data_IF_205071071523
#
_entry.id   IF_205071071523
#
_cell.length_a   1.000
_cell.length_b   1.000
_cell.length_c   1.000
_cell.angle_alpha   90.00
_cell.angle_beta   90.00
_cell.angle_gamma   90.00
#
_symmetry.space_group_name_H-M   'P 1'
#
loop_
_entity.id
_entity.type
_entity.pdbx_description
1 polymer ?
#
# COMPACT_ATOMS: atom_id res chain seq x y z
N UNK A 1 26.96 -19.00 0.01
CA UNK A 1 26.29 -18.64 -0.36
C UNK A 1 24.54 -19.19 -0.56
N UNK A 2 24.18 -19.84 0.66
CA UNK A 2 23.10 -21.04 0.61
C UNK A 2 21.67 -20.88 -0.22
N UNK A 3 21.34 -21.34 -1.64
CA UNK A 3 20.89 -21.43 -2.63
C UNK A 3 18.81 -21.30 -1.50
N UNK A 4 18.39 -22.08 -0.73
CA UNK A 4 17.64 -21.83 -0.01
C UNK A 4 17.60 -20.45 0.75
N UNK A 5 17.99 -19.93 1.04
CA UNK A 5 18.24 -18.71 1.58
C UNK A 5 17.83 -17.18 0.71
N UNK A 6 18.51 -16.82 -0.50
CA UNK A 6 17.43 -16.84 -1.81
C UNK A 6 16.31 -17.27 -2.15
N UNK A 7 15.90 -18.32 -2.02
CA UNK A 7 14.53 -18.94 -2.24
C UNK A 7 13.14 -17.89 -1.17
N UNK A 8 13.95 -18.21 0.05
CA UNK A 8 13.18 -18.27 1.05
C UNK A 8 12.84 -16.31 1.04
N UNK A 9 13.79 -16.13 0.54
CA UNK A 9 13.86 -14.04 0.32
C UNK A 9 13.01 -13.77 -0.51
N UNK A 10 12.82 -14.78 -2.02
CA UNK A 10 12.06 -13.87 -3.10
C UNK A 10 10.01 -14.22 -2.46
N UNK A 11 10.13 -15.84 -1.79
CA UNK A 11 9.22 -15.68 -1.31
C UNK A 11 8.42 -14.54 -0.46
N UNK A 12 9.35 -14.36 0.59
CA UNK A 12 8.86 -13.63 1.44
C UNK A 12 8.70 -11.80 0.59
N UNK A 13 9.34 -11.68 -0.59
CA UNK A 13 9.71 -10.13 -1.31
C UNK A 13 7.98 -10.94 -2.45
N UNK A 14 7.52 -11.96 -2.86
CA UNK A 14 6.10 -11.73 -3.21
C UNK A 14 4.93 -11.70 -2.37
N UNK A 15 5.15 -12.26 -0.94
CA UNK A 15 4.12 -11.87 -0.23
C UNK A 15 3.68 -10.45 0.14
N UNK A 16 5.13 -9.74 0.42
CA UNK A 16 5.05 -8.38 0.53
C UNK A 16 4.08 -7.50 -0.38
N UNK A 17 4.21 -7.59 -1.58
CA UNK A 17 3.99 -7.22 -3.08
C UNK A 17 2.64 -7.46 -3.51
N UNK A 18 2.22 -8.95 -3.02
CA UNK A 18 0.99 -9.04 -3.38
C UNK A 18 0.05 -8.63 -2.15
N UNK A 19 0.74 -8.70 -0.45
CA UNK A 19 0.36 -7.96 0.32
C UNK A 19 -0.30 -6.44 0.28
N UNK A 20 0.49 -6.08 -0.19
CA UNK A 20 0.18 -4.43 -0.76
C UNK A 20 -0.32 -4.09 -1.99
N UNK A 21 -0.53 -5.11 -3.14
CA UNK A 21 -1.31 -4.66 -4.09
C UNK A 21 -2.76 -5.19 -3.92
N UNK A 22 -3.31 -6.28 -2.99
CA UNK A 22 -4.68 -6.24 -2.60
C UNK A 22 -5.08 -5.49 -2.03
N UNK A 23 -4.51 -4.67 -1.01
CA UNK A 23 -5.03 -3.85 -0.46
C UNK A 23 -5.97 -2.43 -1.35
N UNK A 24 -4.04 -1.96 -2.09
CA UNK A 24 -4.54 -0.89 -2.96
C UNK A 24 -5.84 -1.31 -3.89
N UNK A 25 -5.52 -2.05 -4.42
CA UNK A 25 -6.59 -2.53 -5.29
C UNK A 25 -8.16 -2.69 -5.10
N UNK A 26 -8.82 -2.76 -3.31
CA UNK A 26 -9.84 -2.54 -2.70
C UNK A 26 -9.91 -1.14 -2.91
N UNK A 27 -9.13 -0.23 -2.16
CA UNK A 27 -8.77 0.93 -1.96
C UNK A 27 -9.69 1.83 -3.23
N UNK A 28 -8.81 1.34 -3.84
CA UNK A 28 -8.98 2.01 -5.70
C UNK A 28 -10.31 1.82 -5.85
N UNK A 29 -10.79 0.78 -6.09
CA UNK A 29 -12.06 0.47 -6.53
C UNK A 29 -13.53 0.83 -5.30
N UNK A 30 -12.99 1.03 -4.00
CA UNK A 30 -14.06 1.71 -2.90
C UNK A 30 -13.99 2.96 -3.11
N UNK A 31 -13.04 3.94 -3.99
CA UNK A 31 -12.45 5.21 -4.00
C UNK A 31 -13.36 5.90 -5.16
N UNK A 32 -13.41 4.70 -6.66
CA UNK A 32 -13.91 4.80 -7.81
C UNK A 32 -15.79 4.90 -7.63
N UNK A 33 -16.23 4.08 -6.43
CA UNK A 33 -17.28 3.49 -6.73
C UNK A 33 -17.88 5.05 -5.56
N UNK A 34 -17.65 5.21 -4.45
CA UNK A 34 -17.84 6.00 -3.64
C UNK A 34 -17.59 7.44 -3.17
N UNK A 35 -16.50 7.67 -4.04
CA UNK A 35 -16.08 9.31 -3.63
C UNK A 35 -15.94 10.32 -5.38
N UNK A 36 -16.18 9.51 -6.43
CA UNK A 36 -15.52 10.22 -7.57
C UNK A 36 -17.56 10.15 -8.27
N UNK A 37 -17.78 11.31 -8.43
CA UNK A 37 -19.00 11.40 -9.16
C UNK A 37 -19.50 10.79 -10.24
N UNK A 38 -18.30 11.22 -11.24
CA UNK A 38 -18.02 10.44 -12.77
C UNK A 38 -18.00 8.99 -12.97
N UNK A 39 -18.07 8.30 -11.93
CA UNK A 39 -18.22 7.05 -12.12
C UNK A 39 -19.02 6.49 -11.55
N UNK A 40 -19.71 7.17 -10.57
CA UNK A 40 -21.24 7.24 -10.53
C UNK A 40 -22.19 7.16 -11.52
N UNK A 41 -21.67 8.13 -12.57
CA UNK A 41 -22.28 7.78 -13.87
C UNK A 41 -22.46 7.04 -14.58
N UNK A 42 -21.18 5.46 -14.63
CA UNK A 42 -21.57 4.58 -15.38
C UNK A 42 -21.10 4.28 -16.57
N UNK A 43 -20.16 5.70 -16.79
CA UNK A 43 -19.40 5.11 -18.23
C UNK A 43 -17.57 5.34 -18.09
N UNK A 44 -17.40 5.20 -16.65
CA UNK A 44 -15.70 4.43 -16.87
C UNK A 44 -15.27 3.05 -16.05
N UNK A 45 -14.84 2.69 -16.81
CA UNK A 45 -14.70 1.26 -16.81
C UNK A 45 -13.19 1.67 -15.54
N UNK A 46 -13.52 0.74 -14.31
CA UNK A 46 -12.18 0.74 -13.71
C UNK A 46 -10.91 0.17 -13.95
N UNK A 47 -11.22 -0.81 -15.10
CA UNK A 47 -10.12 -1.35 -15.73
C UNK A 47 -8.91 -0.73 -16.61
N UNK A 48 -9.89 0.62 -17.16
CA UNK A 48 -9.53 1.52 -18.03
C UNK A 48 -8.37 2.59 -17.53
N UNK A 49 -8.84 2.43 -16.58
CA UNK A 49 -7.85 4.00 -15.51
C UNK A 49 -6.25 4.13 -15.22
N UNK A 50 -5.29 4.60 -15.87
CA UNK A 50 -4.31 4.94 -15.81
C UNK A 50 -3.88 4.76 -14.55
N UNK A 51 -4.46 5.92 -13.24
CA UNK A 51 -4.12 5.91 -12.12
C UNK A 51 -4.38 4.52 -11.46
N UNK A 52 -5.21 3.23 -11.66
CA UNK A 52 -5.06 2.31 -10.95
C UNK A 52 -3.84 1.32 -11.29
N UNK A 53 -2.92 1.53 -12.54
CA UNK A 53 -1.98 0.94 -13.11
C UNK A 53 -0.80 1.59 -12.80
N UNK A 54 -0.75 3.03 -12.36
CA UNK A 54 0.52 3.63 -11.89
C UNK A 54 0.41 3.18 -10.05
N UNK A 55 -0.74 3.09 -9.43
CA UNK A 55 -0.81 2.68 -8.08
C UNK A 55 -0.47 1.74 -8.03
N UNK A 56 -0.51 0.48 -8.80
CA UNK A 56 -0.48 -0.78 -9.06
C UNK A 56 0.69 -1.34 -8.99
N UNK A 57 1.72 -0.26 -9.67
CA UNK A 57 3.55 -0.79 -9.72
C UNK A 57 4.17 0.57 -8.58
N UNK A 58 3.81 1.59 -8.63
CA UNK A 58 4.00 2.67 -7.17
C UNK A 58 4.16 2.06 -6.02
N UNK A 59 2.72 1.46 -5.87
CA UNK A 59 2.92 1.22 -4.07
C UNK A 59 3.47 -0.06 -3.46
N UNK A 60 3.61 -0.94 -4.73
CA UNK A 60 4.19 -1.94 -4.31
C UNK A 60 6.05 -1.55 -4.12
N UNK A 61 6.58 -0.72 -4.97
CA UNK A 61 7.45 -0.49 -5.56
C UNK A 61 7.74 0.62 -4.23
N UNK A 62 7.31 1.50 -3.47
CA UNK A 62 7.35 1.94 -2.48
C UNK A 62 7.28 0.99 -1.15
N UNK A 63 6.66 0.40 -1.08
CA UNK A 63 6.82 -0.99 0.26
C UNK A 63 7.56 -1.36 0.14
N UNK A 64 8.47 -1.94 -0.48
CA UNK A 64 9.94 -3.08 -1.13
C UNK A 64 11.03 -1.74 -0.64
N UNK A 65 11.27 -0.62 -1.34
CA UNK A 65 11.97 0.34 -0.40
C UNK A 65 11.80 0.69 0.64
N UNK A 66 10.83 0.99 1.11
CA UNK A 66 10.45 1.37 2.65
C UNK A 66 11.00 -0.01 3.64
N UNK A 67 10.84 -0.73 3.39
CA UNK A 67 10.85 -2.33 4.03
C UNK A 67 12.83 -2.42 3.78
N UNK A 68 13.27 -2.31 2.41
CA UNK A 68 15.01 -2.17 2.28
C UNK A 68 15.93 -1.32 3.42
N UNK A 69 15.21 0.21 3.32
CA UNK A 69 15.90 0.91 4.09
C UNK A 69 15.50 0.86 5.85
N UNK A 70 14.16 0.41 6.32
CA UNK A 70 14.02 0.15 7.35
C UNK A 70 14.87 -1.01 8.00
N UNK A 71 16.04 -1.65 7.02
CA UNK A 71 16.94 -2.63 7.22
C UNK A 71 16.18 -4.06 7.44
N UNK A 72 14.98 -4.16 7.06
CA UNK A 72 13.97 -5.17 7.31
C UNK A 72 14.60 -6.96 7.35
N UNK A 73 15.34 -6.67 5.87
CA UNK A 73 16.31 -7.84 5.05
C UNK A 73 17.66 -7.91 5.81
N UNK A 74 17.98 -7.06 6.72
CA UNK A 74 19.43 -7.37 6.83
C UNK A 74 19.35 -7.53 8.20
N UNK A 75 18.50 -7.63 9.17
CA UNK A 75 18.43 -8.23 10.47
C UNK A 75 18.50 -9.57 10.74
N UNK A 76 19.59 -10.25 10.98
CA UNK A 76 19.88 -11.50 11.46
C UNK A 76 19.47 -11.37 12.68
N UNK A 77 18.77 -12.42 12.67
CA UNK A 77 17.62 -13.11 13.97
C UNK A 77 18.67 -12.68 15.62
N UNK A 78 18.50 -11.92 16.45
CA UNK A 78 17.72 -12.24 17.79
C UNK A 78 17.27 -10.83 18.35
N UNK A 79 15.58 -10.47 18.39
CA UNK A 79 14.78 -9.87 18.37
C UNK A 79 13.31 -11.05 19.08
N UNK A 80 12.71 -10.03 19.96
CA UNK A 80 11.64 -10.94 20.44
C UNK A 80 10.72 -10.58 19.35
N UNK A 81 9.82 -11.40 19.24
CA UNK A 81 8.36 -11.38 17.86
C UNK A 81 7.80 -10.33 18.29
N UNK A 82 7.33 -9.83 19.68
CA UNK A 82 6.76 -8.56 19.64
C UNK A 82 7.50 -7.00 19.27
N UNK A 83 8.92 -7.25 19.48
CA UNK A 83 9.58 -6.51 18.54
C UNK A 83 9.40 -5.98 17.22
N UNK A 84 9.47 -7.39 16.24
CA UNK A 84 9.34 -7.43 15.14
C UNK A 84 7.87 -6.95 14.77
N UNK A 85 7.13 -6.95 15.39
CA UNK A 85 5.25 -6.43 15.06
C UNK A 85 5.20 -4.93 15.29
N UNK A 86 5.73 -4.44 16.32
CA UNK A 86 5.58 -3.07 16.39
C UNK A 86 6.91 -2.56 15.48
N UNK A 87 7.95 -2.98 14.79
CA UNK A 87 8.48 -2.25 14.05
C UNK A 87 7.63 -2.18 12.36
N UNK A 88 6.99 -3.39 11.98
CA UNK A 88 6.18 -3.90 10.93
C UNK A 88 4.98 -2.58 11.15
N UNK A 89 4.15 -2.43 12.13
CA UNK A 89 3.24 -1.68 12.22
C UNK A 89 3.64 -0.64 12.62
N UNK A 90 4.68 0.21 12.67
CA UNK A 90 5.14 1.50 13.01
C UNK A 90 5.47 1.73 11.52
N UNK A 91 6.40 0.88 10.70
CA UNK A 91 6.31 1.43 9.52
C UNK A 91 5.03 1.10 8.48
N UNK A 92 4.84 0.59 8.88
CA UNK A 92 3.43 0.67 8.12
C UNK A 92 2.43 1.93 8.08
N UNK A 93 2.57 2.33 9.77
CA UNK A 93 1.86 3.86 9.73
C UNK A 93 2.33 5.26 9.14
N UNK A 94 3.57 4.38 8.89
CA UNK A 94 4.39 5.56 8.05
C UNK A 94 4.10 5.45 6.82
N UNK A 95 4.27 4.24 6.05
CA UNK A 95 3.79 3.94 4.96
C UNK A 95 2.66 4.66 4.49
N UNK A 96 1.53 4.43 4.99
CA UNK A 96 -0.11 4.99 5.07
C UNK A 96 0.04 6.40 4.78
N UNK A 97 0.73 7.09 6.21
CA UNK A 97 1.14 8.39 5.80
C UNK A 97 1.71 9.17 5.01
N UNK A 98 2.97 8.82 4.06
CA UNK A 98 3.38 9.04 3.39
C UNK A 98 2.59 8.67 1.99
N UNK A 99 1.85 7.60 1.49
CA UNK A 99 1.00 7.52 0.72
C UNK A 99 -0.16 7.95 0.27
N UNK A 100 -0.78 9.07 1.91
CA UNK A 100 -1.75 10.08 1.61
C UNK A 100 -1.51 11.13 1.56
N UNK A 101 -0.20 11.95 1.56
CA UNK A 101 0.17 12.86 1.62
C UNK A 101 0.86 12.75 0.06
N UNK A 102 1.25 11.91 -0.54
CA UNK A 102 1.90 11.43 -1.93
C UNK A 102 0.37 11.86 -2.97
N UNK A 103 -0.08 10.55 -2.86
CA UNK A 103 -1.40 9.91 -3.29
C UNK A 103 -2.51 10.83 -3.26
N UNK A 104 -3.43 10.78 -2.62
CA UNK A 104 -4.53 11.38 -2.10
C UNK A 104 -4.78 12.73 -1.54
N UNK A 105 -3.45 13.31 -1.38
CA UNK A 105 -3.43 14.66 -1.58
C UNK A 105 -3.70 15.39 -2.67
N UNK A 106 -3.45 15.28 -3.56
CA UNK A 106 -3.30 15.67 -4.93
C UNK A 106 -4.76 16.05 -5.81
N UNK A 107 -5.46 14.87 -5.31
CA UNK A 107 -6.91 14.18 -5.65
C UNK A 107 -7.53 15.42 -6.03
N UNK A 108 -8.50 15.34 -6.84
CA UNK A 108 -9.66 16.67 -6.82
C UNK A 108 -10.69 15.75 -5.84
N UNK A 109 -11.41 16.10 -4.60
CA UNK A 109 -11.87 15.63 -3.77
C UNK A 109 -13.48 16.88 -3.58
N UNK A 110 -14.48 16.57 -3.51
CA UNK A 110 -15.37 17.38 -3.52
C UNK A 110 -15.78 17.63 -2.53
N UNK A 111 -15.48 16.89 -0.91
CA UNK A 111 -15.84 17.89 0.21
C UNK A 111 -14.45 17.18 1.07
N UNK A 112 -13.91 17.65 2.19
CA UNK A 112 -12.87 17.75 3.13
C UNK A 112 -13.14 16.35 4.45
N UNK A 113 -14.18 16.04 4.01
CA UNK A 113 -14.79 14.75 4.74
C UNK A 113 -14.04 13.13 4.36
N UNK A 114 -14.19 13.29 2.61
CA UNK A 114 -13.57 12.02 1.47
C UNK A 114 -12.30 11.89 2.15
N UNK A 115 -11.03 13.10 2.51
CA UNK A 115 -10.11 12.55 3.10
C UNK A 115 -9.94 11.56 4.48
N UNK A 116 -10.69 11.91 5.10
CA UNK A 116 -11.09 11.11 6.57
C UNK A 116 -11.09 10.00 6.37
N UNK A 117 -12.18 9.61 5.96
CA UNK A 117 -12.60 8.50 5.66
C UNK A 117 -11.73 7.18 4.23
N UNK A 118 -11.47 7.86 3.59
CA UNK A 118 -10.01 7.59 2.70
C UNK A 118 -9.21 7.60 3.30
N UNK A 119 -8.34 7.85 4.28
CA UNK A 119 -7.35 7.50 5.62
C UNK A 119 -8.05 6.37 6.35
N UNK A 120 -9.05 6.29 6.56
CA UNK A 120 -9.71 5.36 7.43
C UNK A 120 -10.12 4.31 7.05
N UNK A 121 -10.48 4.11 5.86
CA UNK A 121 -10.40 2.72 5.32
C UNK A 121 -9.07 2.18 5.00
N UNK A 122 -8.11 2.98 4.20
CA UNK A 122 -6.83 2.77 3.77
C UNK A 122 -6.00 1.77 5.40
N UNK A 123 -6.37 2.73 6.10
CA UNK A 123 -5.81 2.15 7.46
C UNK A 123 -6.24 0.63 8.14
N UNK A 124 -7.19 0.76 7.90
CA UNK A 124 -7.93 -0.62 8.37
C UNK A 124 -7.64 -1.62 7.33
N UNK A 125 -7.67 -1.92 5.99
CA UNK A 125 -7.14 -2.31 4.94
C UNK A 125 -5.80 -2.82 4.88
#
# INVERSE_FOLDING_TARGET
MNKNKKLHFLKYLFADIISAMVPWTVFFAYRKYNIDPVANNGNEQILLDNNLYIGLFVIPAFWVALYAFSGYYNKSMIKSRLGELGQTLFMSVIGLVLIFFSLLLDDEINTYKDYYESFLVLFVL
#
